data_IF_893903501503
#
_entry.id   IF_893903501503
#
_cell.length_a   1.000
_cell.length_b   1.000
_cell.length_c   1.000
_cell.angle_alpha   90.00
_cell.angle_beta   90.00
_cell.angle_gamma   90.00
#
_symmetry.space_group_name_H-M   'P 1'
#
loop_
_entity.id
_entity.type
_entity.pdbx_description
1 polymer ?
#
# COMPACT_ATOMS: atom_id res chain seq x y z
N UNK A 1 -11.56 1.63 7.92
CA UNK A 1 -10.91 1.11 7.65
C UNK A 1 -11.53 -0.36 7.06
N UNK A 2 -10.62 -1.50 6.38
CA UNK A 2 -11.31 -2.45 6.16
C UNK A 2 -10.29 -3.66 6.91
N UNK A 3 -9.06 -3.29 6.33
CA UNK A 3 -8.01 -4.06 7.26
C UNK A 3 -6.71 -3.74 6.95
N UNK A 4 -5.72 -4.39 7.39
CA UNK A 4 -4.53 -4.90 6.92
C UNK A 4 -3.37 -5.66 6.71
N UNK A 5 -2.99 -6.11 6.08
CA UNK A 5 -2.19 -7.65 5.70
C UNK A 5 -1.12 -6.90 5.25
N UNK A 6 -0.33 -8.17 5.64
CA UNK A 6 1.07 -8.46 4.44
C UNK A 6 1.17 -8.95 3.59
N UNK A 7 0.96 -8.56 2.17
CA UNK A 7 0.94 -8.66 0.91
C UNK A 7 1.72 -8.65 0.04
N UNK A 8 3.27 -10.28 -0.36
CA UNK A 8 4.13 -9.81 -0.86
C UNK A 8 3.75 -10.40 -2.14
N UNK A 9 2.84 -10.56 -2.84
CA UNK A 9 2.17 -10.32 -3.75
C UNK A 9 1.56 -9.11 -4.67
N UNK A 10 1.89 -8.19 -4.09
CA UNK A 10 0.83 -7.18 -4.43
C UNK A 10 2.47 -6.32 -5.23
N UNK A 11 3.45 -6.44 -4.61
CA UNK A 11 4.55 -6.08 -5.05
C UNK A 11 4.93 -6.59 -6.90
N UNK A 12 4.07 -7.65 -7.82
CA UNK A 12 3.85 -7.95 -9.22
C UNK A 12 2.71 -7.75 -9.67
N UNK A 13 1.71 -7.14 -8.86
CA UNK A 13 0.44 -6.39 -9.58
C UNK A 13 1.01 -5.14 -10.36
N UNK A 14 0.33 -4.92 -11.28
CA UNK A 14 0.21 -3.76 -11.88
C UNK A 14 -0.34 -2.76 -11.17
N UNK A 15 0.49 -1.57 -10.76
CA UNK A 15 -0.16 -0.25 -10.76
C UNK A 15 -1.15 0.57 -10.77
N UNK A 16 -1.13 0.50 -12.28
CA UNK A 16 -2.15 1.08 -12.80
C UNK A 16 -1.50 2.27 -13.68
N UNK A 17 -2.41 3.36 -13.73
CA UNK A 17 -1.99 4.86 -14.73
C UNK A 17 -1.46 5.63 -13.31
N UNK A 18 -0.61 6.25 -12.97
CA UNK A 18 0.35 6.62 -12.29
C UNK A 18 -0.09 8.38 -12.62
N UNK A 19 -0.12 9.01 -11.41
CA UNK A 19 -0.62 11.05 -11.28
C UNK A 19 0.55 10.72 -11.82
N UNK A 20 0.73 12.53 -12.36
CA UNK A 20 1.99 13.27 -12.63
C UNK A 20 3.24 13.26 -11.36
N UNK A 21 4.35 13.41 -11.57
CA UNK A 21 5.22 13.47 -10.14
C UNK A 21 6.59 12.69 -10.68
N UNK A 22 7.40 12.49 -9.03
CA UNK A 22 8.69 11.73 -9.28
C UNK A 22 8.15 10.50 -9.01
N UNK A 23 8.56 9.58 -10.00
CA UNK A 23 9.17 8.07 -9.87
C UNK A 23 10.41 7.61 -10.58
N UNK A 24 11.22 6.77 -9.65
CA UNK A 24 12.27 5.79 -9.92
C UNK A 24 11.99 4.40 -10.23
N UNK A 25 12.38 4.12 -11.81
CA UNK A 25 12.06 3.01 -11.72
C UNK A 25 12.95 1.92 -11.10
N UNK A 26 12.60 0.72 -10.83
CA UNK A 26 12.98 -0.50 -10.44
C UNK A 26 13.41 -0.23 -8.95
N UNK A 27 13.91 1.34 -8.47
CA UNK A 27 14.14 1.39 -7.05
C UNK A 27 12.96 1.67 -5.43
N UNK A 28 11.74 2.77 -6.75
CA UNK A 28 11.27 2.72 -5.53
C UNK A 28 9.81 3.13 -6.34
N UNK A 29 8.67 3.02 -5.70
CA UNK A 29 7.28 3.20 -6.40
C UNK A 29 6.67 3.71 -5.26
N UNK A 30 6.33 5.35 -5.96
CA UNK A 30 6.14 6.25 -5.01
C UNK A 30 4.91 6.96 -5.45
N UNK A 31 4.13 7.46 -5.30
CA UNK A 31 2.83 8.23 -5.58
C UNK A 31 1.48 7.47 -5.58
N UNK A 32 0.54 8.39 -6.14
CA UNK A 32 -1.12 8.40 -6.35
C UNK A 32 -1.11 7.52 -7.85
N UNK A 33 -1.46 6.02 -7.79
CA UNK A 33 -2.11 5.55 -8.98
C UNK A 33 -3.47 4.78 -8.90
N UNK A 34 -4.11 4.98 -10.65
CA UNK A 34 -4.97 5.06 -10.59
C UNK A 34 -5.92 3.53 -11.57
N UNK A 35 -6.33 2.40 -10.55
CA UNK A 35 -6.79 1.30 -11.23
C UNK A 35 -8.54 1.02 -11.01
N UNK A 36 -9.01 0.99 -11.97
CA UNK A 36 -10.54 0.06 -11.82
C UNK A 36 -11.13 1.45 -11.26
N UNK A 37 -11.13 2.63 -11.16
CA UNK A 37 -12.04 4.04 -10.97
C UNK A 37 -10.95 3.91 -9.48
N UNK A 38 -10.41 3.36 -9.07
CA UNK A 38 -10.04 3.28 -6.96
C UNK A 38 -8.69 4.22 -7.52
N UNK A 39 -8.25 4.28 -6.58
CA UNK A 39 -6.73 5.60 -5.78
C UNK A 39 -6.07 4.57 -5.01
N UNK A 40 -5.27 4.46 -5.48
CA UNK A 40 -4.19 3.87 -4.16
C UNK A 40 -2.81 4.06 -3.83
N UNK A 41 -2.33 5.07 -2.69
CA UNK A 41 -1.26 5.52 -2.29
C UNK A 41 -0.38 3.97 -2.40
N UNK A 42 0.91 4.45 -3.28
CA UNK A 42 1.91 3.17 -3.44
C UNK A 42 3.47 4.02 -2.73
N UNK A 43 4.01 3.38 -1.65
CA UNK A 43 4.96 3.76 -1.15
C UNK A 43 5.66 2.45 -0.81
N UNK A 44 6.43 1.98 -1.57
CA UNK A 44 7.00 0.36 -2.00
C UNK A 44 8.17 0.83 -2.66
N UNK A 45 9.78 0.72 -1.66
CA UNK A 45 10.96 0.17 -1.66
C UNK A 45 10.92 -1.51 -2.40
N UNK A 46 11.71 -1.30 -3.64
CA UNK A 46 12.35 -3.04 -3.54
C UNK A 46 13.14 -3.87 -2.63
N UNK A 47 13.72 -3.02 -1.50
CA UNK A 47 14.54 -3.62 -0.26
C UNK A 47 13.31 -3.87 0.79
N UNK A 48 12.24 -3.54 0.70
CA UNK A 48 10.92 -3.31 1.73
C UNK A 48 9.88 -4.78 1.49
N UNK A 49 8.79 -4.87 2.44
CA UNK A 49 8.12 -5.91 2.40
C UNK A 49 6.92 -5.05 2.43
N UNK A 50 6.07 -5.35 1.87
CA UNK A 50 4.37 -4.75 1.81
C UNK A 50 3.69 -5.24 2.86
N UNK A 51 3.16 -4.13 3.11
CA UNK A 51 1.60 -4.51 3.46
C UNK A 51 0.64 -3.53 2.81
N UNK A 52 -0.60 -4.13 2.43
CA UNK A 52 -1.65 -3.37 2.15
C UNK A 52 -2.33 -3.05 3.14
N UNK A 53 -3.15 -1.91 3.10
CA UNK A 53 -4.25 -1.07 4.08
C UNK A 53 -5.15 -0.85 2.89
N UNK A 54 -6.33 -1.55 3.30
CA UNK A 54 -7.84 -1.45 2.70
C UNK A 54 -8.44 -0.33 3.48
N UNK A 55 -9.52 1.03 2.47
CA UNK A 55 -9.90 1.74 3.48
C UNK A 55 -11.13 2.08 2.72
N UNK A 56 -11.91 2.21 3.37
CA UNK A 56 -13.47 2.44 2.94
C UNK A 56 -14.12 4.06 3.44
N UNK A 57 -14.50 4.57 2.24
CA UNK A 57 -14.77 6.29 2.49
C UNK A 57 -13.65 7.00 2.35
N UNK A 58 -12.72 6.82 1.86
CA UNK A 58 -11.68 7.81 1.91
C UNK A 58 -10.97 7.79 0.61
N UNK A 59 -10.38 8.84 0.54
CA UNK A 59 -10.06 9.78 -1.14
C UNK A 59 -9.31 8.47 -1.72
N UNK A 60 -8.73 7.45 -0.75
CA UNK A 60 -7.59 6.07 -1.43
C UNK A 60 -8.43 5.00 -0.91
N UNK A 61 -8.81 4.18 -1.88
CA UNK A 61 -9.24 2.89 -1.15
C UNK A 61 -8.17 1.95 -1.18
N UNK A 62 -7.07 1.98 -1.25
CA UNK A 62 -5.74 1.02 -0.59
C UNK A 62 -4.31 1.89 -0.25
N UNK A 63 -3.40 1.81 0.70
CA UNK A 63 -2.11 1.99 0.82
C UNK A 63 -1.72 1.14 0.30
N UNK A 64 -0.38 0.60 0.23
CA UNK A 64 0.79 -0.04 -0.43
C UNK A 64 1.66 0.30 0.19
N UNK A 65 2.03 -0.10 1.29
CA UNK A 65 3.35 0.72 2.30
C UNK A 65 4.88 -0.37 2.19
N UNK A 66 5.95 -0.09 1.79
CA UNK A 66 7.09 -0.61 2.59
C UNK A 66 7.43 -0.93 3.67
N UNK A 67 7.41 -1.40 4.36
CA UNK A 67 8.20 -1.67 5.54
C UNK A 67 8.91 -2.68 6.28
N UNK A 68 9.86 -2.79 7.35
CA UNK A 68 10.75 -4.10 7.77
C UNK A 68 10.15 -5.28 7.74
N UNK A 69 9.10 -5.24 8.63
CA UNK A 69 8.64 -6.68 8.76
C UNK A 69 7.25 -6.34 8.30
N UNK A 70 6.59 -6.71 7.38
CA UNK A 70 5.04 -6.46 7.12
C UNK A 70 4.05 -7.03 7.96
N UNK A 71 4.48 -8.47 8.70
CA UNK A 71 3.65 -9.44 9.25
C UNK A 71 3.41 -8.38 10.63
N UNK A 72 4.42 -8.10 11.50
CA UNK A 72 4.66 -7.43 12.77
C UNK A 72 3.69 -6.00 12.24
N UNK A 73 3.57 -5.44 11.55
CA UNK A 73 3.48 -4.42 11.55
C UNK A 73 1.86 -3.92 10.81
N UNK A 74 1.11 -5.14 10.20
CA UNK A 74 -0.11 -5.72 9.76
C UNK A 74 -0.64 -5.81 11.12
N UNK A 75 -0.50 -6.44 11.89
CA UNK A 75 -0.62 -7.51 13.13
C UNK A 75 -1.06 -5.88 14.45
N UNK A 76 0.13 -4.88 14.22
CA UNK A 76 -0.11 -3.77 14.92
C UNK A 76 -1.13 -3.00 14.63
N UNK A 77 -1.41 -2.76 13.60
CA UNK A 77 -2.56 -1.67 12.98
C UNK A 77 -3.76 -2.49 13.04
N UNK A 78 -3.95 -3.77 12.85
CA UNK A 78 -5.09 -4.39 13.07
C UNK A 78 -5.12 -4.45 15.02
N UNK A 79 -4.57 -4.17 15.62
CA UNK A 79 -4.40 -4.54 17.35
C UNK A 79 -4.82 -2.82 17.26
N UNK A 80 -4.64 -1.96 16.88
CA UNK A 80 -4.79 -0.29 17.10
C UNK A 80 -6.30 0.11 16.72
N UNK A 81 -6.89 -0.88 15.82
CA UNK A 81 -8.38 -0.70 15.50
C UNK A 81 -9.08 -1.33 16.17
N UNK A 82 -8.90 -2.54 17.04
CA UNK A 82 -9.80 -3.31 17.62
C UNK A 82 -9.83 -2.69 19.22
N UNK A 83 -9.08 -1.73 20.01
CA UNK A 83 -8.72 -0.92 20.35
C UNK A 83 -9.82 0.70 20.56
N UNK A 84 -10.57 0.38 19.27
CA UNK A 84 -11.67 1.52 19.24
C UNK A 84 -13.10 0.95 19.39
#
# INVERSE_FOLDING_TARGET
MRGATADPGVSRESAGVRAPGTYVPRVITDGTYFRGGERTCWNLRASQEPVVVELTGERFARLVLGVADARATAEEIEQALSRR
#
